data_IF_233635572868
#
_entry.id   IF_233635572868
#
_cell.length_a   1.000
_cell.length_b   1.000
_cell.length_c   1.000
_cell.angle_alpha   90.00
_cell.angle_beta   90.00
_cell.angle_gamma   90.00
#
_symmetry.space_group_name_H-M   'P 1'
#
loop_
_entity.id
_entity.type
_entity.pdbx_description
1 polymer ?
#
# COMPACT_ATOMS: atom_id res chain seq x y z
N UNK A 1 -0.73 -1.14 -12.09
CA UNK A 1 0.42 -1.81 -12.48
C UNK A 1 0.70 -3.25 -12.50
N UNK A 2 -0.25 -4.14 -12.06
CA UNK A 2 -0.50 -5.33 -11.28
C UNK A 2 -1.18 -6.07 -12.47
N UNK A 3 -1.89 -5.67 -13.05
CA UNK A 3 -3.29 -5.93 -14.65
C UNK A 3 -3.18 -5.39 -15.08
N UNK A 4 -4.63 -5.56 -16.31
CA UNK A 4 -4.44 -5.02 -17.87
C UNK A 4 -5.19 -3.92 -17.94
N UNK A 5 -5.82 -3.18 -19.18
CA UNK A 5 -5.96 -2.18 -19.45
C UNK A 5 -7.81 -2.18 -19.44
N UNK A 6 -7.92 -3.10 -19.74
CA UNK A 6 -9.46 -3.57 -19.96
C UNK A 6 -9.72 -3.64 -19.00
N UNK A 7 -9.45 -4.13 -17.71
CA UNK A 7 -9.70 -4.06 -16.42
C UNK A 7 -9.89 -2.86 -15.72
N UNK A 8 -8.86 -1.89 -15.73
CA UNK A 8 -8.91 -0.84 -15.79
C UNK A 8 -9.56 0.22 -16.14
N UNK A 9 -10.27 -0.10 -17.20
CA UNK A 9 -11.27 0.84 -17.90
C UNK A 9 -12.80 0.21 -18.14
N UNK A 10 -12.73 -0.92 -17.62
CA UNK A 10 -14.17 -1.34 -17.03
C UNK A 10 -14.73 -0.99 -15.74
N UNK A 11 -15.00 0.30 -15.35
CA UNK A 11 -15.54 0.85 -14.36
C UNK A 11 -17.25 -0.10 -13.22
N UNK A 12 -17.48 -0.77 -14.47
CA UNK A 12 -18.58 -2.00 -13.77
C UNK A 12 -18.03 -2.76 -12.98
N UNK A 13 -16.92 -3.22 -13.25
CA UNK A 13 -16.05 -4.80 -12.97
C UNK A 13 -15.70 -4.24 -11.90
N UNK A 14 -14.51 -2.91 -12.34
CA UNK A 14 -13.68 -2.11 -11.16
C UNK A 14 -14.94 -2.20 -9.47
N UNK A 15 -16.33 -1.44 -9.71
CA UNK A 15 -17.16 -1.03 -8.81
C UNK A 15 -17.40 -2.26 -7.94
N UNK A 16 -17.88 -3.74 -8.72
CA UNK A 16 -17.74 -4.89 -7.89
C UNK A 16 -16.64 -5.30 -7.47
N UNK A 17 -15.33 -5.25 -8.31
CA UNK A 17 -14.45 -6.26 -7.77
C UNK A 17 -13.91 -5.40 -6.35
N UNK A 18 -14.00 -3.89 -6.47
CA UNK A 18 -13.66 -3.09 -4.74
C UNK A 18 -14.83 -3.65 -3.97
N UNK A 19 -15.93 -4.03 -4.04
CA UNK A 19 -16.89 -4.38 -2.94
C UNK A 19 -16.57 -6.19 -2.68
N UNK A 20 -16.01 -6.67 -3.59
CA UNK A 20 -15.56 -7.72 -2.74
C UNK A 20 -14.38 -7.45 -2.29
N UNK A 21 -13.57 -7.13 -2.82
CA UNK A 21 -12.10 -6.36 -1.99
C UNK A 21 -12.45 -5.84 -0.31
N UNK A 22 -13.39 -4.78 -0.36
CA UNK A 22 -13.91 -4.23 0.87
C UNK A 22 -13.95 -5.49 1.90
N UNK A 23 -15.01 -6.04 1.06
CA UNK A 23 -15.82 -7.56 2.08
C UNK A 23 -14.49 -8.27 2.61
N UNK A 24 -13.58 -8.46 1.29
CA UNK A 24 -12.33 -9.59 2.07
C UNK A 24 -11.95 -9.19 3.10
N UNK A 25 -11.31 -7.69 3.25
CA UNK A 25 -10.95 -7.14 4.49
C UNK A 25 -11.80 -6.71 5.48
N UNK A 26 -12.92 -6.36 5.70
CA UNK A 26 -13.93 -6.23 6.85
C UNK A 26 -13.85 -7.53 7.01
N UNK A 27 -14.14 -8.83 6.63
CA UNK A 27 -14.42 -9.81 7.07
C UNK A 27 -13.31 -11.15 7.64
N UNK A 28 -12.18 -10.25 7.67
CA UNK A 28 -10.74 -10.59 8.19
C UNK A 28 -10.36 -10.66 9.31
N UNK A 29 -11.15 -11.15 10.34
CA UNK A 29 -11.13 -11.16 11.86
C UNK A 29 -10.20 -12.31 12.52
N UNK A 30 -9.45 -11.47 13.70
CA UNK A 30 -8.88 -12.30 14.41
C UNK A 30 -9.26 -13.78 14.74
N UNK A 31 -10.39 -13.81 14.98
CA UNK A 31 -11.41 -15.31 15.27
C UNK A 31 -11.21 -16.26 14.20
N UNK A 32 -10.82 -15.79 13.00
CA UNK A 32 -10.62 -16.86 12.05
C UNK A 32 -9.20 -17.55 12.12
N UNK A 33 -8.05 -17.11 12.93
CA UNK A 33 -7.17 -17.56 13.53
C UNK A 33 -7.38 -18.51 14.90
N UNK A 34 -8.22 -18.35 15.45
CA UNK A 34 -8.22 -19.04 16.92
C UNK A 34 -9.23 -19.78 16.76
N UNK A 35 -10.36 -19.88 15.69
CA UNK A 35 -11.70 -20.22 15.40
C UNK A 35 -11.63 -20.94 13.83
N UNK A 36 -10.67 -21.36 13.47
CA UNK A 36 -10.39 -21.93 12.04
C UNK A 36 -11.69 -23.02 11.47
N UNK A 37 -12.21 -23.59 13.02
CA UNK A 37 -13.55 -24.81 12.48
C UNK A 37 -14.78 -24.12 12.12
N UNK A 38 -15.11 -22.91 13.21
CA UNK A 38 -16.55 -22.19 12.85
C UNK A 38 -16.72 -21.74 12.18
N UNK A 39 -17.51 -22.24 10.85
CA UNK A 39 -17.94 -22.23 9.81
C UNK A 39 -19.33 -20.84 9.51
N UNK A 40 -19.26 -19.81 9.80
CA UNK A 40 -20.27 -18.56 10.42
C UNK A 40 -20.36 -17.92 8.82
N UNK A 41 -21.47 -17.37 8.76
CA UNK A 41 -21.70 -16.30 7.73
C UNK A 41 -20.81 -15.56 6.71
N UNK A 42 -20.39 -14.89 7.99
CA UNK A 42 -18.84 -13.94 7.61
C UNK A 42 -17.72 -14.58 6.57
N UNK A 43 -17.43 -16.22 7.30
CA UNK A 43 -16.10 -17.09 6.59
C UNK A 43 -16.97 -17.06 5.56
N UNK A 44 -18.55 -17.64 5.06
CA UNK A 44 -18.82 -18.06 3.88
C UNK A 44 -18.85 -16.88 2.78
N UNK A 45 -18.99 -15.27 3.20
CA UNK A 45 -18.70 -13.94 2.34
C UNK A 45 -17.85 -13.59 2.04
N UNK A 46 -16.79 -14.19 2.70
CA UNK A 46 -15.53 -14.13 2.66
C UNK A 46 -14.58 -14.59 1.76
N UNK A 47 -15.40 -16.16 1.70
CA UNK A 47 -14.68 -17.35 0.74
C UNK A 47 -15.42 -16.66 -0.47
N UNK A 48 -16.78 -16.82 -0.34
CA UNK A 48 -17.17 -16.08 -1.64
C UNK A 48 -16.73 -15.10 -2.63
N UNK A 49 -16.27 -13.83 -1.91
CA UNK A 49 -15.64 -12.93 -2.31
C UNK A 49 -14.42 -12.83 -2.70
N UNK A 50 -13.59 -14.15 -2.02
CA UNK A 50 -12.60 -14.23 -2.53
C UNK A 50 -12.06 -14.78 -3.83
N UNK A 51 -13.39 -16.01 -4.74
CA UNK A 51 -13.67 -16.55 -5.50
C UNK A 51 -14.19 -15.83 -6.27
N UNK A 52 -14.77 -14.42 -6.13
CA UNK A 52 -15.34 -13.72 -7.60
C UNK A 52 -13.76 -13.05 -8.05
N UNK A 53 -13.34 -11.81 -7.13
CA UNK A 53 -12.14 -11.90 -7.00
C UNK A 53 -11.10 -12.22 -7.87
N UNK A 54 -10.69 -14.04 -7.50
CA UNK A 54 -10.16 -14.67 -7.89
C UNK A 54 -10.82 -14.82 -9.85
N UNK A 55 -12.08 -15.13 -9.76
CA UNK A 55 -12.84 -15.45 -11.27
C UNK A 55 -12.62 -14.65 -12.44
N UNK A 56 -12.91 -12.87 -11.19
CA UNK A 56 -12.90 -11.69 -12.62
C UNK A 56 -11.18 -11.20 -12.65
N UNK A 57 -10.46 -11.81 -12.15
CA UNK A 57 -8.72 -11.61 -12.81
C UNK A 57 -8.99 -12.78 -13.30
N UNK A 58 -8.95 -13.62 -13.46
CA UNK A 58 -8.69 -15.27 -14.28
C UNK A 58 -9.59 -14.85 -15.61
N UNK A 59 -10.69 -13.98 -15.78
CA UNK A 59 -11.78 -13.61 -16.67
C UNK A 59 -10.42 -13.09 -17.32
N UNK A 60 -9.49 -11.76 -17.25
CA UNK A 60 -9.21 -11.15 -18.05
C UNK A 60 -8.10 -11.31 -18.50
N UNK A 61 -7.63 -12.35 -17.40
CA UNK A 61 -5.96 -13.20 -17.94
C UNK A 61 -6.09 -14.39 -19.49
N UNK A 62 -7.37 -15.53 -19.20
CA UNK A 62 -7.66 -16.11 -20.21
C UNK A 62 -8.11 -15.01 -21.89
N UNK A 63 -8.79 -13.83 -21.34
CA UNK A 63 -9.07 -13.01 -22.95
C UNK A 63 -7.77 -12.41 -23.14
N UNK A 64 -6.38 -12.19 -22.25
CA UNK A 64 -5.20 -11.94 -23.04
C UNK A 64 -4.43 -12.87 -23.38
N UNK A 65 -4.70 -14.35 -23.02
CA UNK A 65 -4.45 -14.93 -23.60
C UNK A 65 -4.81 -15.63 -24.84
N UNK A 66 -5.69 -15.04 -25.33
CA UNK A 66 -7.02 -15.28 -26.73
C UNK A 66 -6.61 -13.94 -27.41
N UNK A 67 -5.68 -13.21 -26.77
CA UNK A 67 -5.62 -11.86 -28.09
C UNK A 67 -4.33 -12.27 -29.03
N UNK A 68 -4.98 -11.76 -30.04
CA UNK A 68 -3.92 -11.88 -31.26
C UNK A 68 -2.52 -10.55 -31.26
N UNK A 69 -2.99 -9.71 -30.45
CA UNK A 69 -1.96 -8.64 -30.11
C UNK A 69 -1.55 -8.35 -28.65
N UNK A 70 -0.52 -8.94 -27.91
CA UNK A 70 0.13 -8.55 -26.93
C UNK A 70 0.13 -7.13 -26.79
N UNK A 71 -0.11 -6.75 -25.45
CA UNK A 71 0.02 -5.34 -24.68
C UNK A 71 1.31 -5.04 -24.19
N UNK A 72 1.83 -3.97 -23.48
CA UNK A 72 2.67 -4.40 -22.87
C UNK A 72 2.35 -3.93 -21.38
N UNK A 73 1.93 -5.07 -20.69
CA UNK A 73 1.21 -4.58 -18.98
C UNK A 73 1.93 -6.21 -18.62
N UNK A 74 1.33 -6.06 -17.33
CA UNK A 74 1.87 -7.04 -16.01
C UNK A 74 1.32 -8.37 -16.57
N UNK A 75 -0.02 -8.34 -17.19
CA UNK A 75 -0.73 -9.43 -17.61
C UNK A 75 0.50 -9.89 -18.89
N UNK A 76 0.84 -9.17 -19.32
CA UNK A 76 1.29 -10.12 -20.62
C UNK A 76 2.86 -10.52 -20.76
N UNK A 77 3.44 -9.58 -19.75
CA UNK A 77 4.91 -10.03 -19.21
C UNK A 77 4.88 -11.52 -18.83
N UNK A 78 3.87 -11.65 -17.89
CA UNK A 78 3.48 -12.80 -16.80
C UNK A 78 3.20 -14.19 -18.18
N UNK A 79 2.77 -13.65 -18.82
CA UNK A 79 1.95 -14.95 -20.35
C UNK A 79 2.88 -15.43 -20.46
N UNK A 80 4.32 -14.23 -21.57
CA UNK A 80 5.30 -14.35 -22.23
C UNK A 80 6.05 -15.02 -21.26
N UNK A 81 6.02 -14.90 -19.86
CA UNK A 81 7.24 -15.67 -18.87
C UNK A 81 6.61 -17.71 -18.75
N UNK A 82 5.60 -17.55 -19.48
CA UNK A 82 4.92 -18.94 -19.56
C UNK A 82 4.14 -18.81 -17.76
N UNK A 83 3.81 -17.70 -17.52
CA UNK A 83 3.28 -18.08 -15.36
C UNK A 83 2.15 -18.44 -15.63
N UNK A 84 1.41 -19.39 -14.84
CA UNK A 84 0.28 -20.07 -14.57
C UNK A 84 -0.83 -19.19 -14.22
N UNK A 85 -2.09 -19.32 -14.84
CA UNK A 85 -3.10 -18.45 -14.44
C UNK A 85 -3.38 -18.18 -12.79
N UNK A 86 -3.42 -19.30 -12.13
CA UNK A 86 -3.27 -19.29 -10.76
C UNK A 86 -1.99 -17.62 -9.81
N UNK A 87 -0.70 -18.05 -10.90
CA UNK A 87 0.11 -17.12 -9.88
C UNK A 87 0.13 -16.16 -10.64
N UNK A 88 -0.04 -15.42 -11.82
CA UNK A 88 -0.63 -14.22 -12.58
C UNK A 88 -2.23 -13.72 -11.35
N UNK A 89 -2.80 -14.56 -10.92
CA UNK A 89 -4.03 -13.77 -10.42
C UNK A 89 -3.28 -13.60 -8.73
N UNK A 90 -2.71 -14.64 -8.38
CA UNK A 90 -1.72 -14.65 -7.44
C UNK A 90 -1.06 -12.87 -6.60
N UNK A 91 -0.15 -12.80 -8.08
CA UNK A 91 0.72 -11.98 -8.06
C UNK A 91 -0.16 -10.30 -8.31
N UNK A 92 -1.27 -10.43 -9.06
CA UNK A 92 -2.41 -9.34 -9.35
C UNK A 92 -3.08 -8.87 -7.88
N UNK A 93 -3.59 -10.00 -7.11
CA UNK A 93 -4.26 -9.49 -6.21
C UNK A 93 -3.51 -9.31 -5.07
N UNK A 94 -2.20 -9.83 -4.75
CA UNK A 94 -0.92 -9.40 -3.81
C UNK A 94 -0.51 -8.10 -3.96
N UNK A 95 -0.28 -7.35 -5.04
CA UNK A 95 0.10 -6.11 -5.67
C UNK A 95 -1.18 -5.11 -5.41
N UNK A 96 -2.16 -5.26 -4.83
CA UNK A 96 -3.41 -4.63 -4.80
C UNK A 96 -2.86 -3.82 -3.50
N UNK A 97 -2.61 -2.44 -3.79
CA UNK A 97 -2.21 -1.74 -2.36
C UNK A 97 -3.39 -0.63 -2.34
N UNK A 98 -4.45 -0.83 -1.33
CA UNK A 98 -4.96 0.18 -0.84
C UNK A 98 -3.89 1.00 0.16
N UNK A 99 -3.02 2.48 -0.33
CA UNK A 99 -2.62 2.86 0.37
C UNK A 99 -2.91 4.14 0.67
N UNK A 100 -2.56 3.94 2.30
CA UNK A 100 -2.74 5.44 3.20
C UNK A 100 -2.19 6.48 2.67
N UNK A 101 -2.60 7.58 1.20
CA UNK A 101 -1.73 8.46 1.03
C UNK A 101 -2.21 10.22 2.02
N UNK A 102 -3.35 9.48 2.58
CA UNK A 102 -3.72 10.95 3.21
C UNK A 102 -2.90 11.75 3.71
N UNK A 103 -1.49 10.84 4.77
CA UNK A 103 -1.03 12.33 5.24
C UNK A 103 0.00 12.90 4.51
N UNK A 104 0.29 12.33 2.77
CA UNK A 104 0.94 13.12 1.85
C UNK A 104 0.07 14.55 1.75
N UNK A 105 -1.14 14.18 1.50
CA UNK A 105 -2.52 15.09 1.15
C UNK A 105 -2.47 16.15 1.97
N UNK A 106 -2.60 15.87 3.14
CA UNK A 106 -2.67 16.76 4.48
C UNK A 106 -1.75 17.92 4.62
N UNK A 107 -0.31 17.67 4.12
CA UNK A 107 0.39 18.92 4.63
C UNK A 107 1.55 19.60 3.80
N UNK A 108 0.77 20.41 2.98
CA UNK A 108 1.34 21.42 1.65
C UNK A 108 2.85 21.44 1.51
N UNK A 109 2.92 21.33 2.57
CA UNK A 109 4.98 21.88 2.72
C UNK A 109 5.49 20.58 1.86
N UNK A 110 5.14 19.09 1.94
CA UNK A 110 5.61 17.84 1.88
C UNK A 110 5.13 18.02 0.01
N UNK A 111 4.16 18.01 -0.55
CA UNK A 111 3.19 18.53 -1.83
C UNK A 111 4.30 19.30 -2.59
N UNK A 112 4.49 20.28 -1.62
CA UNK A 112 6.03 21.06 -3.05
C UNK A 112 6.70 20.61 -2.71
N UNK A 113 7.26 19.80 -1.64
CA UNK A 113 8.62 19.26 -2.00
C UNK A 113 8.42 18.45 -3.21
N UNK A 114 7.66 17.30 -2.98
CA UNK A 114 7.58 16.33 -3.86
C UNK A 114 7.22 16.76 -5.38
N UNK A 115 6.83 18.09 -5.70
CA UNK A 115 6.69 18.25 -7.26
C UNK A 115 8.03 19.37 -7.37
N UNK A 116 9.12 19.61 -6.60
CA UNK A 116 10.01 20.11 -6.70
C UNK A 116 11.01 19.07 -7.30
N UNK A 117 10.88 17.76 -6.65
CA UNK A 117 11.53 16.68 -6.80
C UNK A 117 11.23 16.26 -8.12
N UNK A 118 10.01 16.46 -8.60
CA UNK A 118 9.27 15.34 -9.58
C UNK A 118 9.03 16.32 -11.00
N UNK A 119 9.24 17.28 -10.92
CA UNK A 119 9.33 18.42 -12.17
C UNK A 119 10.55 18.71 -13.01
N UNK A 120 11.82 18.10 -12.58
CA UNK A 120 13.19 18.50 -12.91
C UNK A 120 12.84 16.96 -14.08
N UNK A 121 12.63 15.70 -13.19
CA UNK A 121 12.51 14.27 -13.54
C UNK A 121 11.73 14.42 -14.88
N UNK A 122 10.39 15.02 -14.86
CA UNK A 122 9.82 14.89 -16.21
C UNK A 122 10.09 15.88 -17.25
N UNK A 123 11.01 16.99 -16.74
CA UNK A 123 11.25 18.00 -18.04
C UNK A 123 12.30 16.97 -18.61
N UNK A 124 13.02 16.16 -17.57
CA UNK A 124 14.54 15.60 -18.69
C UNK A 124 14.16 14.27 -19.22
N UNK A 125 13.08 13.05 -18.66
CA UNK A 125 12.53 11.79 -19.56
C UNK A 125 10.90 12.20 -19.78
N UNK A 126 10.11 13.20 -19.68
CA UNK A 126 9.13 13.41 -20.50
C UNK A 126 9.01 13.78 -21.63
N UNK A 127 7.66 13.89 -22.39
CA UNK A 127 7.40 14.19 -23.76
C UNK A 127 6.34 15.62 -23.12
N UNK A 128 6.72 16.92 -22.92
CA UNK A 128 5.84 17.84 -23.26
C UNK A 128 4.52 18.05 -24.63
N UNK A 129 5.11 17.11 -25.37
CA UNK A 129 4.35 16.75 -25.82
C UNK A 129 2.89 15.66 -25.88
N UNK A 130 3.13 15.02 -24.86
CA UNK A 130 2.58 13.99 -24.35
C UNK A 130 1.45 14.78 -23.18
N UNK A 131 -0.02 14.32 -22.97
CA UNK A 131 -0.57 14.20 -22.06
C UNK A 131 0.02 14.40 -21.32
N UNK A 132 -0.57 14.95 -19.92
CA UNK A 132 0.81 14.99 -18.68
C UNK A 132 0.68 13.48 -17.37
N UNK A 133 -0.24 12.52 -17.82
CA UNK A 133 -0.81 11.35 -17.12
C UNK A 133 0.14 10.30 -17.74
N UNK A 134 0.79 10.82 -18.93
CA UNK A 134 2.02 9.85 -19.50
C UNK A 134 3.39 10.37 -19.48
N UNK A 135 3.39 11.31 -19.11
CA UNK A 135 4.85 12.10 -18.81
C UNK A 135 5.74 11.34 -18.08
N UNK A 136 5.10 11.25 -16.41
CA UNK A 136 5.78 10.38 -15.49
C UNK A 136 6.08 8.54 -16.28
N UNK A 137 5.44 8.34 -16.96
CA UNK A 137 5.65 6.88 -17.27
C UNK A 137 6.83 6.71 -17.90
N UNK A 138 7.57 7.77 -18.74
CA UNK A 138 9.06 7.73 -19.39
C UNK A 138 9.93 7.67 -18.77
N UNK A 139 9.33 7.71 -17.33
CA UNK A 139 10.68 7.94 -16.18
C UNK A 139 11.17 6.70 -15.77
N UNK A 140 12.61 6.29 -15.93
CA UNK A 140 13.18 4.62 -15.80
C UNK A 140 12.62 4.61 -14.51
N UNK A 141 12.49 2.97 -14.27
CA UNK A 141 11.97 2.27 -13.27
C UNK A 141 13.51 2.62 -11.86
N UNK A 142 14.71 2.79 -12.52
CA UNK A 142 15.88 3.08 -11.77
C UNK A 142 15.95 4.16 -11.04
N UNK A 143 15.50 5.26 -11.82
CA UNK A 143 15.60 6.91 -11.69
C UNK A 143 14.44 6.56 -10.60
N UNK A 144 13.35 6.06 -10.68
CA UNK A 144 12.42 6.27 -9.69
C UNK A 144 12.61 5.17 -8.18
N UNK A 145 13.83 4.33 -8.23
CA UNK A 145 14.76 3.45 -7.01
C UNK A 145 15.33 4.47 -6.55
N UNK A 146 15.67 5.74 -7.04
CA UNK A 146 17.34 6.46 -6.78
C UNK A 146 16.77 7.95 -6.25
N UNK A 147 15.99 8.24 -6.87
CA UNK A 147 15.36 9.34 -6.86
C UNK A 147 14.19 9.69 -6.37
N UNK A 148 13.59 11.26 -6.18
CA UNK A 148 12.50 11.37 -5.39
C UNK A 148 12.77 10.78 -3.64
N UNK A 149 13.78 11.19 -2.63
CA UNK A 149 14.03 10.94 -1.43
C UNK A 149 12.47 11.30 -0.66
N UNK A 150 11.96 12.56 -0.84
CA UNK A 150 10.76 13.65 -0.10
C UNK A 150 9.48 11.86 -0.10
N UNK A 151 9.30 11.84 -1.03
CA UNK A 151 8.40 10.87 -0.82
C UNK A 151 8.70 9.53 -0.22
N UNK A 152 9.86 8.99 -0.22
CA UNK A 152 10.12 8.04 0.75
C UNK A 152 9.85 8.36 2.02
N UNK A 153 10.35 9.50 2.67
CA UNK A 153 10.40 9.87 4.05
C UNK A 153 9.41 9.72 4.48
N UNK A 154 7.90 10.61 3.26
CA UNK A 154 7.01 10.42 4.00
C UNK A 154 6.19 9.42 3.80
N UNK A 155 6.28 8.33 2.77
CA UNK A 155 5.90 6.97 2.94
C UNK A 155 6.18 6.27 4.02
N UNK A 156 7.27 6.14 4.87
CA UNK A 156 7.94 5.72 5.77
C UNK A 156 7.25 5.68 6.84
N UNK A 157 7.00 7.57 6.87
CA UNK A 157 6.27 7.84 7.89
C UNK A 157 5.15 7.52 7.91
N UNK A 158 4.23 7.61 7.24
CA UNK A 158 2.78 7.03 7.26
C UNK A 158 2.53 6.06 7.36
N UNK A 159 3.85 4.57 7.29
CA UNK A 159 3.52 2.98 7.23
C UNK A 159 3.95 3.02 9.32
N UNK A 160 4.65 4.21 9.26
CA UNK A 160 5.32 4.12 11.08
C UNK A 160 4.24 4.21 11.77
N UNK A 161 3.54 5.13 11.26
CA UNK A 161 2.25 5.80 12.15
C UNK A 161 0.85 4.94 11.63
N UNK A 162 0.69 4.20 10.84
CA UNK A 162 -0.31 3.35 10.38
C UNK A 162 -0.26 1.80 10.53
N UNK A 163 0.96 1.15 10.23
CA UNK A 163 0.71 -0.35 9.88
C UNK A 163 1.57 -0.30 11.69
N UNK A 164 0.39 -0.62 12.83
CA UNK A 164 0.83 -0.92 13.93
C UNK A 164 0.46 -2.29 14.29
N UNK A 165 -0.45 -3.09 13.53
CA UNK A 165 -0.89 -4.54 13.83
C UNK A 165 0.13 -5.58 14.55
N UNK A 166 -0.48 -6.20 15.22
CA UNK A 166 0.87 -7.56 15.91
C UNK A 166 0.66 -8.88 14.64
N UNK A 167 2.07 -8.85 14.51
CA UNK A 167 3.09 -10.01 14.36
C UNK A 167 2.75 -11.64 14.96
N UNK A 168 2.02 -12.32 14.24
CA UNK A 168 1.62 -13.33 15.06
C UNK A 168 2.31 -14.64 14.06
N UNK A 169 2.65 -15.51 14.96
CA UNK A 169 3.68 -16.87 14.26
C UNK A 169 3.54 -17.96 15.64
N UNK A 170 2.90 -18.95 14.78
CA UNK A 170 2.79 -20.04 15.86
C UNK A 170 4.47 -21.05 15.78
N UNK A 171 5.21 -20.94 16.25
CA UNK A 171 6.35 -22.48 16.29
C UNK A 171 5.85 -23.55 15.96
N UNK A 172 6.34 -24.01 14.50
CA UNK A 172 5.64 -24.71 14.16
C UNK A 172 7.21 -26.37 14.43
N UNK A 173 8.35 -25.59 14.76
CA UNK A 173 9.43 -26.57 14.92
C UNK A 173 9.60 -27.49 16.13
N UNK A 174 10.76 -27.23 16.96
CA UNK A 174 10.82 -27.96 18.25
C UNK A 174 10.78 -27.07 19.05
N UNK A 175 10.77 -27.02 20.44
CA UNK A 175 11.30 -26.10 21.71
C UNK A 175 12.34 -25.89 21.57
N UNK A 176 12.40 -24.35 21.97
CA UNK A 176 14.18 -23.51 21.84
C UNK A 176 13.61 -22.91 22.96
N UNK A 177 15.37 -22.29 23.81
CA UNK A 177 14.86 -21.68 24.92
C UNK A 177 15.01 -20.26 24.31
N UNK A 178 14.07 -19.08 24.85
CA UNK A 178 14.28 -17.78 24.30
C UNK A 178 15.63 -17.23 24.57
N UNK A 179 15.98 -16.25 23.58
CA UNK A 179 17.38 -15.32 24.12
C UNK A 179 17.02 -14.43 25.32
N UNK A 180 18.27 -14.33 25.62
CA UNK A 180 17.96 -13.56 27.16
C UNK A 180 17.43 -13.84 28.57
N UNK A 181 17.12 -15.95 28.20
CA UNK A 181 17.10 -16.54 29.70
C UNK A 181 15.69 -16.33 29.97
N UNK A 182 14.96 -15.89 29.44
CA UNK A 182 13.60 -15.79 29.56
C UNK A 182 12.12 -16.88 29.71
N UNK A 183 13.06 -17.82 29.42
CA UNK A 183 12.09 -19.34 29.35
C UNK A 183 12.16 -20.04 28.35
N UNK A 184 11.60 -21.21 28.38
CA UNK A 184 11.81 -21.81 26.83
C UNK A 184 10.29 -21.77 26.24
N UNK A 185 10.41 -21.72 24.65
CA UNK A 185 9.45 -21.50 23.49
C UNK A 185 8.99 -22.84 23.22
N UNK A 186 7.81 -23.35 23.73
CA UNK A 186 6.83 -24.66 23.64
C UNK A 186 6.87 -25.00 21.90
N UNK A 187 6.91 -26.34 21.40
CA UNK A 187 6.40 -26.44 20.08
C UNK A 187 4.89 -26.45 20.20
N UNK A 188 4.13 -25.59 19.25
CA UNK A 188 2.75 -25.11 18.78
C UNK A 188 2.41 -23.76 19.46
N UNK A 189 3.25 -23.40 20.45
CA UNK A 189 2.99 -21.73 21.29
C UNK A 189 3.30 -20.65 20.02
N UNK A 190 2.29 -19.75 20.47
CA UNK A 190 2.26 -18.66 19.63
C UNK A 190 3.13 -17.12 19.86
N UNK A 191 4.16 -16.89 19.14
CA UNK A 191 4.83 -15.88 19.08
C UNK A 191 4.07 -14.64 18.68
N UNK A 192 4.01 -13.64 19.34
CA UNK A 192 3.67 -12.52 19.19
C UNK A 192 4.27 -10.77 19.26
N UNK A 193 4.41 -9.93 18.59
CA UNK A 193 4.90 -9.25 18.47
C UNK A 193 4.08 -7.92 18.19
N UNK A 194 3.89 -6.44 18.87
CA UNK A 194 3.29 -5.75 18.33
C UNK A 194 4.64 -4.80 17.35
N UNK A 195 3.94 -3.77 16.21
CA UNK A 195 4.81 -3.13 15.66
C UNK A 195 4.86 -1.98 15.96
N UNK A 196 3.76 -1.72 16.82
CA UNK A 196 3.70 -0.75 17.62
C UNK A 196 4.44 -0.45 18.55
N UNK A 197 5.33 -1.18 19.30
CA UNK A 197 5.96 -1.23 20.27
C UNK A 197 7.48 -1.08 19.53
N UNK A 198 8.10 -1.26 18.22
CA UNK A 198 8.82 -0.58 17.96
C UNK A 198 8.64 0.86 17.06
N UNK A 199 7.64 0.54 16.32
CA UNK A 199 7.06 1.98 16.15
C UNK A 199 6.55 3.26 16.42
N UNK A 200 6.13 2.86 17.73
CA UNK A 200 5.84 4.09 18.65
C UNK A 200 6.71 4.13 19.67
N UNK A 201 7.40 3.05 20.17
CA UNK A 201 8.40 3.32 20.96
C UNK A 201 9.06 5.04 21.31
N UNK A 202 9.08 5.45 22.33
CA UNK A 202 9.85 7.38 22.35
C UNK A 202 11.21 7.01 22.90
N UNK A 203 11.46 5.76 22.94
CA UNK A 203 12.89 5.09 23.50
C UNK A 203 14.02 5.13 21.37
N UNK A 204 12.94 5.21 21.17
CA UNK A 204 13.67 5.07 19.53
C UNK A 204 13.40 6.03 18.49
N UNK A 205 12.22 6.72 18.70
CA UNK A 205 11.69 7.77 18.10
C UNK A 205 11.25 8.93 18.79
N UNK A 206 11.75 9.97 18.17
CA UNK A 206 11.10 11.65 19.05
C UNK A 206 9.87 11.98 18.75
N UNK A 207 8.92 11.91 19.77
CA UNK A 207 7.40 12.06 19.47
C UNK A 207 7.12 11.68 18.95
N UNK A 208 7.01 9.81 19.15
CA UNK A 208 6.54 8.76 18.24
C UNK A 208 5.01 8.57 17.90
N UNK A 209 4.18 9.70 18.43
CA UNK A 209 2.95 9.63 17.84
C UNK A 209 2.53 11.09 16.83
N UNK A 210 3.99 12.01 16.59
CA UNK A 210 3.45 12.97 15.15
C UNK A 210 3.98 12.50 14.36
N UNK A 211 3.42 12.73 13.12
CA UNK A 211 3.76 12.61 11.83
C UNK A 211 5.21 13.61 11.37
N UNK A 212 6.63 13.31 11.37
CA UNK A 212 7.72 13.80 11.24
C UNK A 212 8.14 13.16 10.19
N UNK A 213 8.09 13.39 8.82
CA UNK A 213 9.05 12.31 8.10
C UNK A 213 10.42 12.75 8.13
N UNK A 214 11.51 13.72 8.43
CA UNK A 214 12.31 14.42 8.69
C UNK A 214 12.95 13.24 9.78
N UNK A 215 12.73 12.90 10.45
CA UNK A 215 13.23 11.63 10.91
C UNK A 215 13.71 10.79 10.59
N UNK A 216 13.98 10.51 9.52
CA UNK A 216 14.11 9.18 8.15
C UNK A 216 15.06 9.48 7.46
N UNK A 217 15.45 11.55 7.41
CA UNK A 217 16.60 11.57 6.96
C UNK A 217 18.05 11.73 7.49
N UNK A 218 19.14 11.51 6.10
CA UNK A 218 20.49 11.17 6.56
C UNK A 218 20.72 11.46 7.62
N UNK A 219 20.93 12.54 8.15
CA UNK A 219 21.36 13.59 9.40
C UNK A 219 20.68 13.06 10.68
N UNK A 220 19.58 12.83 10.85
CA UNK A 220 18.54 12.60 11.60
C UNK A 220 18.84 11.09 12.14
N UNK A 221 18.14 10.33 11.11
CA UNK A 221 18.31 8.87 11.16
C UNK A 221 17.52 8.27 11.82
N UNK A 222 16.94 8.42 13.09
CA UNK A 222 15.85 7.41 13.83
C UNK A 222 15.97 6.13 13.60
N UNK A 223 16.65 5.33 14.27
CA UNK A 223 16.91 3.77 14.36
C UNK A 223 16.68 3.42 13.30
N UNK A 224 16.96 3.01 11.98
CA UNK A 224 16.79 2.13 10.60
C UNK A 224 16.12 0.40 10.98
N UNK A 225 16.70 0.31 12.45
CA UNK A 225 16.43 -1.07 12.33
C UNK A 225 15.10 -1.55 13.45
N UNK A 226 14.67 -0.13 13.96
CA UNK A 226 13.09 -0.03 14.39
C UNK A 226 12.12 0.16 13.53
N UNK A 227 12.15 0.34 12.35
CA UNK A 227 11.37 0.54 10.76
C UNK A 227 10.96 -0.97 10.17
N UNK A 228 9.79 -1.58 10.78
CA UNK A 228 9.52 -3.07 10.55
C UNK A 228 7.87 -2.84 9.53
N UNK A 229 8.00 -1.58 8.66
CA UNK A 229 6.70 -1.02 7.88
C UNK A 229 6.94 -2.34 6.58
N UNK A 230 7.77 -2.70 6.12
CA UNK A 230 7.84 -3.73 5.23
C UNK A 230 8.55 -5.12 5.65
N UNK A 231 7.82 -5.41 7.01
CA UNK A 231 8.78 -6.56 8.05
C UNK A 231 10.26 -7.03 8.22
N UNK A 232 10.76 -8.46 8.80
CA UNK A 232 11.73 -8.21 8.43
C UNK A 232 12.36 -9.74 8.73
N UNK A 233 13.69 -10.32 8.52
CA UNK A 233 14.11 -11.60 8.55
C UNK A 233 13.72 -12.42 6.97
N UNK A 234 13.33 -13.44 7.57
CA UNK A 234 12.95 -14.74 6.18
C UNK A 234 11.54 -14.38 5.67
N UNK A 235 10.91 -13.20 6.38
CA UNK A 235 9.48 -13.55 5.72
C UNK A 235 9.52 -11.61 5.36
N UNK A 236 10.68 -11.09 5.09
CA UNK A 236 10.78 -9.54 4.84
C UNK A 236 9.36 -9.64 3.63
N UNK A 237 8.97 -8.31 3.39
CA UNK A 237 7.77 -8.29 1.88
C UNK A 237 9.03 -7.68 0.85
N UNK A 238 8.72 -8.92 -0.10
CA UNK A 238 9.04 -9.19 -1.65
C UNK A 238 8.61 -8.27 -2.65
N UNK A 239 7.54 -7.65 -2.31
CA UNK A 239 6.83 -6.68 -3.46
C UNK A 239 7.34 -5.13 -2.69
N UNK A 240 8.29 -4.82 -1.52
CA UNK A 240 8.74 -3.94 -1.01
C UNK A 240 8.83 -2.38 -2.03
N UNK A 241 10.09 -3.26 -3.18
CA UNK A 241 10.23 -2.31 -4.14
C UNK A 241 9.18 -2.14 -5.16
N UNK A 242 7.73 -2.95 -5.08
CA UNK A 242 7.52 -2.76 -6.30
C UNK A 242 6.12 -2.11 -5.70
N UNK A 243 5.41 -1.89 -3.99
CA UNK A 243 4.93 -0.73 -3.53
C UNK A 243 5.55 0.63 -3.34
N UNK A 244 6.87 0.43 -3.07
CA UNK A 244 7.12 2.02 -3.51
C UNK A 244 7.04 2.93 -4.30
N UNK A 245 7.47 1.78 -5.47
CA UNK A 245 7.31 2.54 -7.12
C UNK A 245 6.07 2.84 -7.58
N UNK A 246 4.74 1.94 -7.00
CA UNK A 246 3.29 2.21 -7.02
C UNK A 246 2.91 3.70 -6.70
N UNK A 247 3.30 3.43 -4.98
CA UNK A 247 3.25 4.77 -4.58
C UNK A 247 3.07 6.05 -4.86
N UNK A 248 5.07 6.18 -5.36
CA UNK A 248 5.50 6.99 -6.15
C UNK A 248 4.97 7.76 -7.35
N UNK A 249 4.63 6.67 -8.05
CA UNK A 249 4.00 6.71 -9.59
C UNK A 249 2.69 7.70 -9.07
N UNK A 250 2.16 7.03 -8.43
CA UNK A 250 0.47 7.10 -8.15
C UNK A 250 0.25 8.60 -7.94
N UNK A 251 1.04 8.78 -6.78
CA UNK A 251 1.58 10.66 -6.00
C UNK A 251 1.60 11.41 -7.38
N UNK A 252 2.79 10.61 -7.77
CA UNK A 252 3.41 11.85 -9.08
C UNK A 252 2.23 12.05 -10.48
N UNK A 253 1.55 11.25 -10.50
CA UNK A 253 0.47 11.10 -11.19
C UNK A 253 -0.77 11.81 -10.97
N UNK A 254 -1.07 11.97 -9.47
CA UNK A 254 -2.21 12.46 -8.92
C UNK A 254 -1.61 14.23 -8.74
N UNK A 255 -0.55 14.29 -8.28
CA UNK A 255 0.05 15.66 -8.05
C UNK A 255 -0.12 16.64 -8.82
N UNK A 256 0.40 15.76 -10.52
CA UNK A 256 0.34 16.58 -11.99
C UNK A 256 -0.62 16.75 -12.37
N UNK A 257 -1.90 15.93 -12.10
CA UNK A 257 -2.94 15.88 -13.28
C UNK A 257 -4.24 16.82 -11.82
N UNK A 258 -4.87 16.54 -10.69
CA UNK A 258 -5.52 17.42 -9.85
C UNK A 258 -4.60 18.45 -9.03
N UNK A 259 -5.71 19.50 -9.11
CA UNK A 259 -5.49 20.50 -7.98
C UNK A 259 -6.19 19.68 -6.58
N UNK A 260 -6.22 20.00 -5.38
CA UNK A 260 -6.61 18.99 -4.71
C UNK A 260 -7.09 20.12 -3.23
N UNK A 261 -7.76 19.55 -2.56
CA UNK A 261 -8.16 20.26 -1.13
C UNK A 261 -8.60 19.07 0.00
N UNK A 262 -8.25 18.65 0.65
CA UNK A 262 -8.61 18.18 2.21
C UNK A 262 -9.86 18.44 3.04
N UNK A 263 -10.83 17.96 2.94
CA UNK A 263 -12.19 18.38 3.25
C UNK A 263 -12.91 17.34 3.98
N UNK A 264 -13.48 18.00 5.41
CA UNK A 264 -14.54 16.83 6.04
C UNK A 264 -15.89 16.38 5.35
N UNK A 265 -16.90 15.99 5.82
CA UNK A 265 -18.43 15.67 5.20
C UNK A 265 -18.91 16.42 4.59
N UNK A 266 -18.82 17.59 5.37
CA UNK A 266 -19.40 19.34 5.11
C UNK A 266 -18.52 20.34 4.26
N UNK A 267 -17.44 19.15 3.22
CA UNK A 267 -16.51 20.05 2.81
C UNK A 267 -15.70 21.97 3.57
N UNK A 268 -15.93 21.63 4.71
CA UNK A 268 -14.51 22.14 5.28
C UNK A 268 -13.57 22.01 5.02
N UNK A 269 -12.56 22.95 5.56
CA UNK A 269 -10.82 22.08 4.96
C UNK A 269 -10.39 21.45 6.64
N UNK A 270 -10.02 20.24 6.81
CA UNK A 270 -9.43 19.85 7.69
C UNK A 270 -8.71 20.80 8.33
N UNK A 271 -8.51 21.05 9.61
CA UNK A 271 -7.37 21.82 10.39
C UNK A 271 -6.73 20.88 11.08
N UNK A 272 -7.02 19.26 11.21
CA UNK A 272 -6.58 18.83 11.93
C UNK A 272 -6.13 17.27 11.64
N UNK A 273 -5.00 16.94 11.70
CA UNK A 273 -4.75 15.52 11.04
C UNK A 273 -5.39 14.16 11.88
N UNK A 274 -6.32 13.39 11.26
CA UNK A 274 -7.04 12.27 12.10
C UNK A 274 -6.19 11.78 12.54
N UNK A 275 -6.65 11.30 13.96
CA UNK A 275 -5.15 9.94 14.58
C UNK A 275 -5.75 8.73 14.03
N UNK A 276 -5.02 7.92 13.45
CA UNK A 276 -5.45 6.43 12.70
C UNK A 276 -6.04 5.85 14.03
N UNK A 277 -7.29 5.13 13.60
CA UNK A 277 -7.56 3.89 14.76
C UNK A 277 -6.92 2.95 14.92
N UNK A 278 -6.11 2.73 15.93
CA UNK A 278 -5.51 1.30 16.23
C UNK A 278 -5.90 0.28 16.26
N UNK A 279 -7.07 0.21 16.46
CA UNK A 279 -8.49 -0.84 16.74
C UNK A 279 -8.46 -1.56 15.21
N UNK A 280 -8.87 -0.35 14.29
CA UNK A 280 -8.89 -0.89 12.83
C UNK A 280 -7.95 -0.99 12.31
N UNK A 281 -7.67 -3.01 12.47
CA UNK A 281 -6.39 -3.37 12.35
C UNK A 281 -5.75 -3.43 10.70
N UNK A 282 -6.66 -3.40 10.26
CA UNK A 282 -6.46 -3.37 8.35
C UNK A 282 -6.97 -1.93 7.55
N UNK A 283 -7.58 -0.87 7.91
CA UNK A 283 -7.41 0.30 7.38
C UNK A 283 -7.11 1.15 8.39
N UNK A 284 -6.92 0.87 9.67
CA UNK A 284 -6.73 2.07 11.07
C UNK A 284 -7.33 3.36 10.47
N UNK A 285 -8.51 3.35 10.11
CA UNK A 285 -9.59 4.81 9.00
C UNK A 285 -9.19 5.73 10.46
N UNK A 286 -9.78 6.62 10.32
CA UNK A 286 -9.73 7.62 11.52
C UNK A 286 -10.98 7.41 11.81
N UNK A 287 -11.28 7.01 13.39
CA UNK A 287 -12.68 6.87 13.80
C UNK A 287 -13.90 7.35 14.10
N UNK A 288 -13.51 8.90 14.58
CA UNK A 288 -14.54 9.95 14.45
C UNK A 288 -14.45 11.04 13.14
N UNK A 289 -13.84 10.75 12.11
CA UNK A 289 -13.46 11.66 11.08
C UNK A 289 -13.55 11.13 9.98
N UNK A 290 -14.36 11.13 9.05
CA UNK A 290 -14.48 11.47 7.85
C UNK A 290 -13.60 12.32 6.83
N UNK A 291 -12.61 11.81 6.16
CA UNK A 291 -11.92 12.76 5.13
C UNK A 291 -12.01 12.67 3.52
N UNK A 292 -12.56 13.81 3.11
CA UNK A 292 -12.32 13.59 1.64
C UNK A 292 -11.64 14.26 0.69
N UNK A 293 -11.00 14.32 -0.28
CA UNK A 293 -10.22 14.84 -1.37
C UNK A 293 -11.41 15.81 -2.10
N UNK A 294 -11.62 16.92 -2.11
CA UNK A 294 -12.19 17.86 -3.37
C UNK A 294 -11.00 18.32 -4.24
N UNK A 295 -10.91 17.61 -5.40
CA UNK A 295 -10.48 18.12 -6.21
C UNK A 295 -10.98 18.05 -7.84
N UNK A 296 -10.36 19.00 -8.49
CA UNK A 296 -10.48 19.15 -9.62
C UNK A 296 -9.20 19.10 -10.56
N UNK A 297 -9.36 18.59 -12.19
CA UNK A 297 -8.63 18.38 -12.97
C UNK A 297 -7.79 19.56 -13.56
N UNK A 298 -6.89 19.67 -13.36
CA UNK A 298 -5.89 20.94 -13.79
C UNK A 298 -5.86 20.73 -15.06
N UNK A 299 -6.67 21.94 -15.64
CA UNK A 299 -6.58 22.66 -17.41
C UNK A 299 -5.46 22.93 -17.36
N UNK A 300 -4.47 22.13 -18.88
CA UNK A 300 -2.79 22.09 -19.04
C UNK A 300 -2.65 23.22 -18.82
N UNK A 301 -1.60 24.07 -17.88
CA UNK A 301 -0.45 24.93 -18.39
C UNK A 301 -0.20 24.61 -19.27
N UNK A 302 -0.19 24.68 -20.71
CA UNK A 302 0.51 25.53 -21.73
C UNK A 302 1.98 25.94 -21.87
#
# INVERSE_FOLDING_TARGET
MATCREFSSDLATLSEFKAHFLNVETNTHPNSAVFPWLYHSVRRSKEASVKALHSTLAHFVEKRRQATVPNSDAIDILLAQNASTPDIVLLSLGSIFAGFLIFIFIHPEWKTAILAELKPLVSQYGNAADPVHRQPAMIPSSVWDSSMPTIDLVMRETIRLVINHTALRRNVGESFDMPGGVGEIKRGSFLAYSLADAHLDPGVYSRPHLFDPERFRPDREEDPSAFLGFGAGRHRCLASKLARLEIKSIVALFLMTYDYEVVDANGNFLQTIPAPDYNDVQLARPKDMECFLRFKRMENHN
#
